data_IF_355518687746
#
_entry.id   IF_355518687746
#
_cell.length_a   1.000
_cell.length_b   1.000
_cell.length_c   1.000
_cell.angle_alpha   90.00
_cell.angle_beta   90.00
_cell.angle_gamma   90.00
#
_symmetry.space_group_name_H-M   'P 1'
#
loop_
_entity.id
_entity.type
_entity.pdbx_description
1 polymer ?
#
# COMPACT_ATOMS: atom_id res chain seq x y z
N UNK A 1 16.50 13.60 35.19
CA UNK A 1 16.87 14.97 34.78
C UNK A 1 17.78 14.81 33.40
N UNK A 2 17.09 15.52 32.36
CA UNK A 2 17.38 15.21 31.35
C UNK A 2 16.87 14.38 30.20
N UNK A 3 16.06 14.66 29.84
CA UNK A 3 15.07 15.35 28.21
C UNK A 3 16.06 14.78 27.00
N UNK A 4 14.87 13.76 26.08
CA UNK A 4 14.93 13.79 25.21
C UNK A 4 14.90 14.44 24.82
N UNK A 5 15.48 15.16 22.86
CA UNK A 5 15.37 15.90 21.85
C UNK A 5 13.80 15.68 21.31
N UNK A 6 12.98 17.09 21.36
CA UNK A 6 11.98 17.00 20.73
C UNK A 6 12.63 17.19 18.77
N UNK A 7 12.62 16.20 18.15
CA UNK A 7 12.73 16.54 16.82
C UNK A 7 11.24 17.15 15.91
N UNK A 8 11.50 18.35 16.01
CA UNK A 8 10.82 19.66 15.15
C UNK A 8 10.63 19.31 14.09
N UNK A 9 9.37 18.42 12.83
CA UNK A 9 8.82 18.66 11.31
C UNK A 9 8.26 19.99 11.27
N UNK A 10 9.37 20.85 11.27
CA UNK A 10 8.85 22.19 10.56
C UNK A 10 9.36 22.69 8.94
N UNK A 11 8.54 22.89 8.25
CA UNK A 11 9.10 23.18 6.79
C UNK A 11 9.83 23.83 6.15
N UNK A 12 11.14 23.72 5.50
CA UNK A 12 11.06 25.00 4.39
C UNK A 12 11.36 24.19 2.99
N UNK A 13 10.23 24.60 2.32
CA UNK A 13 11.08 24.61 0.54
C UNK A 13 10.07 25.10 -0.45
N UNK A 14 10.85 26.63 -0.43
CA UNK A 14 10.53 27.67 -1.97
C UNK A 14 11.34 26.58 -2.70
N UNK A 15 10.43 26.57 -4.14
CA UNK A 15 11.32 26.89 -5.63
C UNK A 15 10.61 27.53 -6.33
N UNK A 16 11.72 27.99 -7.51
CA UNK A 16 11.43 28.95 -8.46
C UNK A 16 11.18 28.41 -9.87
N UNK A 17 10.44 29.25 -10.84
CA UNK A 17 10.07 28.98 -11.91
C UNK A 17 11.28 29.20 -13.14
N UNK A 18 11.34 28.69 -14.06
CA UNK A 18 12.18 28.45 -14.86
C UNK A 18 11.07 27.84 -16.39
N UNK A 19 11.19 28.75 -17.37
CA UNK A 19 9.57 27.75 -18.47
C UNK A 19 10.67 27.52 -19.79
N UNK A 20 10.34 26.56 -20.22
CA UNK A 20 10.22 26.49 -22.22
C UNK A 20 10.44 24.88 -21.74
N UNK A 21 9.05 24.35 -23.05
CA UNK A 21 8.39 24.94 -24.12
C UNK A 21 8.10 23.20 -24.92
N UNK A 22 7.32 22.52 -24.60
CA UNK A 22 6.90 21.90 -25.28
C UNK A 22 5.63 20.87 -25.03
N UNK A 23 4.84 20.62 -25.68
CA UNK A 23 2.82 20.77 -25.51
C UNK A 23 2.69 19.08 -25.07
N UNK A 24 2.57 18.53 -24.04
CA UNK A 24 1.97 17.69 -23.67
C UNK A 24 0.63 18.12 -23.11
N UNK A 25 -1.26 17.68 -22.97
CA UNK A 25 -2.28 18.34 -22.58
C UNK A 25 -1.94 18.37 -21.11
N UNK A 26 -0.98 19.32 -20.21
CA UNK A 26 -0.83 19.45 -18.68
C UNK A 26 -2.31 20.20 -18.33
N UNK A 27 -3.07 19.47 -17.37
CA UNK A 27 -3.96 20.52 -16.38
C UNK A 27 -3.03 21.22 -15.78
N UNK A 28 -3.12 22.04 -16.32
CA UNK A 28 -2.36 23.61 -14.78
C UNK A 28 -3.22 23.90 -14.43
N UNK A 29 -2.83 24.06 -13.27
CA UNK A 29 -4.03 24.83 -11.81
C UNK A 29 -3.02 25.62 -11.83
N UNK A 30 -3.64 27.12 -12.29
CA UNK A 30 -3.21 28.11 -11.60
C UNK A 30 -3.97 28.73 -10.07
N UNK A 31 -2.99 29.24 -9.06
CA UNK A 31 -3.50 29.27 -7.79
C UNK A 31 -4.19 30.59 -8.11
N UNK A 32 -5.83 30.61 -8.23
CA UNK A 32 -6.15 31.72 -7.25
C UNK A 32 -7.09 31.33 -5.78
N UNK A 33 -7.10 31.80 -5.06
CA UNK A 33 -7.35 31.39 -3.55
C UNK A 33 -6.52 30.53 -2.81
N UNK A 34 -6.48 30.70 -1.58
CA UNK A 34 -5.57 30.12 -0.44
C UNK A 34 -5.77 29.23 0.68
N UNK A 35 -7.31 28.33 -0.08
CA UNK A 35 -8.43 27.44 0.09
C UNK A 35 -8.61 26.35 -0.56
N UNK A 36 -7.55 26.23 -1.35
CA UNK A 36 -7.45 24.95 -2.63
C UNK A 36 -7.62 23.59 -1.79
N UNK A 37 -8.20 22.75 -1.57
CA UNK A 37 -8.37 21.43 -0.70
C UNK A 37 -8.08 20.66 -1.46
N UNK A 38 -7.13 19.55 -1.79
CA UNK A 38 -6.65 18.77 -2.73
C UNK A 38 -7.44 18.21 -3.20
N UNK A 39 -8.20 17.92 -4.15
CA UNK A 39 -9.12 17.69 -4.80
C UNK A 39 -8.86 16.36 -5.52
N UNK A 40 -9.18 15.25 -4.63
CA UNK A 40 -9.26 13.82 -5.07
C UNK A 40 -10.85 13.40 -5.91
N UNK A 41 -11.11 14.38 -6.65
CA UNK A 41 -12.26 14.04 -7.33
C UNK A 41 -12.98 12.31 -7.43
N UNK A 42 -13.24 11.82 -6.58
CA UNK A 42 -14.66 10.22 -6.62
C UNK A 42 -15.50 10.74 -6.69
N UNK A 43 -15.97 10.52 -7.78
CA UNK A 43 -17.77 10.77 -8.59
C UNK A 43 -18.59 9.31 -7.30
N UNK A 44 -19.61 8.78 -6.33
CA UNK A 44 -19.86 8.08 -6.45
C UNK A 44 -21.22 8.64 -5.91
N UNK A 45 -22.47 8.31 -6.82
CA UNK A 45 -24.04 8.29 -7.13
C UNK A 45 -24.49 7.83 -6.14
N UNK A 46 -24.46 7.96 -4.81
CA UNK A 46 -25.70 7.68 -4.06
C UNK A 46 -26.78 8.56 -4.28
N UNK A 47 -27.75 7.99 -4.43
CA UNK A 47 -29.08 8.99 -4.76
C UNK A 47 -29.31 10.10 -4.13
N UNK A 48 -29.84 10.76 -5.08
CA UNK A 48 -30.11 12.27 -4.75
C UNK A 48 -29.69 13.12 -3.92
N UNK A 49 -28.42 13.10 -3.16
CA UNK A 49 -26.97 14.16 -2.49
C UNK A 49 -25.82 13.83 -2.97
N UNK A 50 -25.52 15.34 -3.39
CA UNK A 50 -23.95 14.98 -4.02
C UNK A 50 -23.03 15.33 -2.53
N UNK A 51 -22.68 13.68 -2.10
CA UNK A 51 -22.16 13.85 -1.13
C UNK A 51 -20.50 13.52 -1.26
N UNK A 52 -19.55 14.58 -1.49
CA UNK A 52 -18.46 14.89 -1.41
C UNK A 52 -17.68 13.80 -0.57
N UNK A 53 -17.21 13.12 -0.71
CA UNK A 53 -16.76 12.01 1.02
C UNK A 53 -15.23 12.85 0.78
N UNK A 54 -15.00 13.59 1.23
CA UNK A 54 -13.57 14.15 1.51
C UNK A 54 -13.04 13.29 2.95
N UNK A 55 -11.81 13.02 2.60
CA UNK A 55 -11.38 12.21 3.83
C UNK A 55 -10.87 13.19 4.88
N UNK A 56 -11.39 14.89 4.62
CA UNK A 56 -11.28 15.92 5.75
C UNK A 56 -12.82 15.94 6.45
N UNK A 57 -13.34 14.97 6.13
CA UNK A 57 -14.78 15.01 6.88
C UNK A 57 -14.50 13.83 7.42
N UNK A 58 -13.73 12.55 7.23
CA UNK A 58 -13.92 11.36 8.50
C UNK A 58 -13.54 11.54 9.82
N UNK A 59 -14.14 11.93 10.55
CA UNK A 59 -13.69 11.45 11.98
C UNK A 59 -12.94 9.90 11.97
N UNK A 60 -11.42 10.33 12.77
CA UNK A 60 -10.56 9.58 12.81
C UNK A 60 -11.20 8.51 12.76
N UNK A 61 -10.78 7.26 11.41
CA UNK A 61 -11.15 5.85 11.88
C UNK A 61 -9.80 5.16 12.06
N UNK A 62 -9.93 3.89 13.64
CA UNK A 62 -8.78 3.39 13.42
C UNK A 62 -9.15 2.43 13.17
N UNK A 63 -8.55 1.44 12.45
CA UNK A 63 -9.10 -0.42 11.60
C UNK A 63 -7.69 -1.26 11.86
N UNK A 64 -8.10 -2.36 12.82
CA UNK A 64 -6.92 -2.85 12.95
C UNK A 64 -7.42 -4.17 12.34
N UNK A 65 -5.66 -4.11 11.49
CA UNK A 65 -5.86 -5.25 10.25
C UNK A 65 -5.69 -6.78 10.77
N UNK A 66 -6.44 -7.50 10.98
CA UNK A 66 -6.90 -8.70 11.24
C UNK A 66 -6.09 -9.65 10.08
N UNK A 67 -6.18 -9.31 9.04
CA UNK A 67 -6.19 -10.33 7.70
C UNK A 67 -4.16 -10.09 7.69
N UNK A 68 -3.64 -8.76 8.82
CA UNK A 68 -2.30 -8.81 8.49
C UNK A 68 -1.44 -9.05 9.27
N UNK A 69 -0.21 -9.70 9.40
CA UNK A 69 0.53 -10.21 10.48
C UNK A 69 1.68 -9.73 10.14
N UNK A 70 2.77 -10.25 11.22
CA UNK A 70 4.26 -9.26 11.80
C UNK A 70 5.03 -10.45 11.11
N UNK A 71 5.68 -10.52 10.87
CA UNK A 71 7.38 -11.43 10.67
C UNK A 71 8.47 -10.38 11.08
N UNK A 72 9.30 -10.66 12.18
CA UNK A 72 10.24 -10.00 13.06
C UNK A 72 11.64 -10.72 12.01
N UNK A 73 12.87 -9.92 11.70
CA UNK A 73 13.94 -10.55 11.37
C UNK A 73 14.94 -9.26 11.94
N UNK A 74 15.62 -9.65 12.62
CA UNK A 74 16.93 -9.29 13.65
C UNK A 74 18.64 -9.59 13.27
N UNK A 75 19.15 -8.40 12.75
CA UNK A 75 20.57 -9.07 13.07
C UNK A 75 21.46 -8.20 11.69
N UNK A 76 22.89 -7.81 11.93
CA UNK A 76 23.44 -7.10 11.39
C UNK A 76 23.56 -7.17 9.75
N UNK A 77 22.94 -8.42 8.74
CA UNK A 77 23.07 -8.54 7.68
C UNK A 77 21.47 -8.24 7.20
N UNK A 78 20.99 -8.05 7.90
CA UNK A 78 19.84 -7.83 7.51
C UNK A 78 18.83 -6.71 6.45
N UNK A 79 19.60 -5.53 6.63
CA UNK A 79 19.51 -5.01 5.18
C UNK A 79 20.00 -5.32 3.92
N UNK A 80 20.93 -5.85 3.97
CA UNK A 80 21.78 -6.74 2.34
C UNK A 80 21.01 -7.85 2.02
N UNK A 81 20.35 -8.80 3.67
CA UNK A 81 19.37 -9.71 3.34
C UNK A 81 17.64 -9.52 2.37
N UNK A 82 17.53 -8.45 3.05
CA UNK A 82 16.29 -7.86 2.04
C UNK A 82 16.66 -7.16 0.89
N UNK A 83 17.87 -6.63 0.86
CA UNK A 83 18.21 -5.83 -0.47
C UNK A 83 17.58 -7.41 -2.06
N UNK A 84 18.50 -8.57 -1.14
CA UNK A 84 18.56 -9.47 -2.35
C UNK A 84 17.37 -9.70 -2.66
N UNK A 85 16.44 -9.71 -1.61
CA UNK A 85 15.25 -10.85 -1.58
C UNK A 85 14.19 -10.04 -2.63
N UNK A 86 13.87 -8.64 -1.51
CA UNK A 86 12.75 -7.74 -2.17
C UNK A 86 12.47 -7.37 -3.51
N UNK A 87 11.68 -6.57 -3.96
CA UNK A 87 11.43 -6.13 -5.41
C UNK A 87 11.74 -4.13 -5.14
N UNK A 88 11.95 -3.98 -3.65
CA UNK A 88 12.31 -2.48 -3.58
C UNK A 88 13.61 -2.61 -2.71
N UNK A 89 13.95 -1.14 -2.71
CA UNK A 89 15.85 -0.92 -2.72
C UNK A 89 14.74 -0.24 -0.81
N UNK A 90 15.75 -1.09 -0.10
CA UNK A 90 15.58 -0.78 1.12
C UNK A 90 16.77 -0.29 1.94
N UNK A 91 17.71 0.04 1.24
CA UNK A 91 18.80 0.94 2.02
C UNK A 91 18.48 2.48 2.59
N UNK A 92 17.52 2.95 2.35
CA UNK A 92 16.93 4.33 2.21
C UNK A 92 16.21 4.11 3.19
N UNK A 93 15.29 3.24 4.07
CA UNK A 93 14.22 3.42 5.17
C UNK A 93 14.39 3.80 6.29
N UNK A 94 13.78 4.74 6.32
CA UNK A 94 14.17 5.68 7.76
C UNK A 94 13.60 4.75 8.71
N UNK A 95 14.51 4.47 9.77
CA UNK A 95 13.94 4.29 11.42
C UNK A 95 13.10 4.86 11.75
N UNK A 96 11.94 3.84 12.29
CA UNK A 96 10.78 4.42 12.66
C UNK A 96 9.65 5.42 11.94
N UNK A 97 10.36 5.78 10.99
CA UNK A 97 9.53 6.91 10.15
C UNK A 97 9.29 6.80 8.93
N UNK A 98 9.23 5.39 7.93
CA UNK A 98 9.15 5.03 6.99
C UNK A 98 9.09 3.43 6.72
N UNK A 99 7.87 3.47 5.47
CA UNK A 99 7.99 1.73 5.25
C UNK A 99 8.19 1.81 3.97
N UNK A 100 8.33 0.95 3.35
CA UNK A 100 8.09 1.06 1.59
C UNK A 100 6.92 -0.86 2.08
N UNK A 101 6.22 -0.05 0.44
CA UNK A 101 5.83 -1.32 -0.16
C UNK A 101 6.87 -2.31 -0.83
N UNK A 102 6.64 -4.04 -1.01
CA UNK A 102 7.41 -4.80 -1.53
C UNK A 102 7.06 -5.95 -1.87
N UNK A 103 7.55 -6.53 -2.82
CA UNK A 103 6.67 -8.16 -3.44
C UNK A 103 7.97 -8.67 -2.64
N UNK A 104 7.72 -10.00 -2.65
CA UNK A 104 8.64 -11.36 -2.56
C UNK A 104 8.29 -11.88 -3.70
N UNK A 105 9.50 -12.51 -4.78
CA UNK A 105 8.96 -13.29 -6.31
C UNK A 105 9.45 -14.51 -5.73
N UNK A 106 9.07 -15.64 -6.51
CA UNK A 106 10.18 -16.66 -7.07
C UNK A 106 10.95 -16.74 -8.12
N UNK A 107 11.33 -17.63 -8.03
CA UNK A 107 12.45 -17.60 -9.42
C UNK A 107 12.36 -17.56 -10.67
N UNK A 108 11.12 -17.25 -11.05
CA UNK A 108 10.27 -17.52 -12.24
C UNK A 108 9.82 -15.51 -12.40
N UNK A 109 9.87 -14.58 -11.24
CA UNK A 109 9.55 -14.10 -11.34
C UNK A 109 8.18 -13.71 -10.99
N UNK A 110 7.30 -14.58 -10.45
CA UNK A 110 5.96 -14.45 -10.13
C UNK A 110 5.97 -13.94 -8.58
N UNK A 111 5.04 -13.50 -8.34
CA UNK A 111 4.44 -12.55 -7.00
C UNK A 111 3.93 -13.83 -5.95
N UNK A 112 4.90 -14.02 -4.97
CA UNK A 112 4.23 -14.93 -3.64
C UNK A 112 4.01 -13.76 -2.63
N UNK A 113 4.65 -12.85 -2.33
CA UNK A 113 4.19 -12.08 -0.97
C UNK A 113 3.98 -10.85 -1.69
N UNK A 114 3.12 -9.69 -1.08
CA UNK A 114 3.25 -8.51 -0.74
C UNK A 114 3.21 -7.72 0.61
N UNK A 115 4.10 -7.34 1.12
CA UNK A 115 4.93 -6.99 1.84
C UNK A 115 4.77 -5.75 2.44
N UNK A 116 4.55 -4.77 3.77
CA UNK A 116 5.44 -3.64 3.87
C UNK A 116 6.42 -3.82 4.44
N UNK A 117 7.48 -2.99 4.07
CA UNK A 117 8.75 -3.44 4.77
C UNK A 117 8.94 -2.06 5.68
N UNK A 118 8.88 -2.36 7.17
CA UNK A 118 9.72 -1.00 8.13
C UNK A 118 10.50 -1.66 9.02
N UNK A 119 10.87 -0.27 9.59
CA UNK A 119 12.50 -0.26 10.55
C UNK A 119 12.05 0.09 11.85
N UNK A 120 11.67 -0.72 12.90
CA UNK A 120 11.69 -0.06 14.42
C UNK A 120 13.65 -0.22 14.92
N UNK A 121 14.52 -0.32 14.28
CA UNK A 121 15.96 -0.18 14.92
C UNK A 121 16.64 -0.31 13.52
N UNK A 122 18.28 0.16 13.29
CA UNK A 122 19.16 -0.45 12.24
C UNK A 122 18.83 -1.66 11.86
N UNK A 123 19.09 -2.50 13.04
CA UNK A 123 19.68 -3.98 12.46
C UNK A 123 17.84 -4.81 12.98
N UNK A 124 16.94 -3.84 13.20
CA UNK A 124 15.71 -4.96 12.69
C UNK A 124 14.50 -4.46 11.70
N UNK A 125 14.33 -5.16 11.07
CA UNK A 125 12.97 -5.05 9.97
C UNK A 125 11.83 -5.91 10.74
N UNK A 126 10.95 -5.20 10.09
CA UNK A 126 9.63 -6.06 10.11
C UNK A 126 8.69 -6.11 9.16
N UNK A 127 8.53 -7.50 8.66
CA UNK A 127 7.39 -7.45 7.45
C UNK A 127 6.14 -7.36 8.00
N UNK A 128 5.40 -7.06 6.94
CA UNK A 128 4.47 -6.84 7.72
C UNK A 128 3.70 -7.52 6.05
N UNK A 129 2.98 -9.03 6.44
CA UNK A 129 2.52 -9.88 5.39
C UNK A 129 1.14 -10.36 5.98
N UNK A 130 0.02 -10.53 4.98
CA UNK A 130 -1.01 -11.63 4.85
C UNK A 130 -0.81 -12.60 5.76
N UNK A 131 -1.74 -12.60 7.35
CA UNK A 131 -1.17 -13.76 8.69
C UNK A 131 -1.70 -15.30 7.31
N UNK A 132 -2.32 -15.71 6.66
CA UNK A 132 -2.18 -16.78 6.12
C UNK A 132 -0.96 -17.20 5.35
N UNK A 133 0.08 -16.30 5.36
CA UNK A 133 1.31 -16.60 4.80
C UNK A 133 2.63 -15.96 5.43
N UNK A 134 2.43 -16.10 6.67
CA UNK A 134 3.31 -15.69 8.02
C UNK A 134 4.27 -16.91 7.35
N UNK A 135 3.69 -18.26 7.91
CA UNK A 135 4.58 -20.07 7.86
C UNK A 135 5.42 -20.00 6.60
N UNK A 136 4.56 -19.15 5.41
CA UNK A 136 5.06 -19.85 4.10
C UNK A 136 6.31 -19.16 3.58
N UNK A 137 6.18 -17.62 4.44
CA UNK A 137 7.27 -16.68 4.25
C UNK A 137 8.06 -16.79 5.40
N UNK A 138 8.27 -16.71 6.27
CA UNK A 138 9.04 -17.66 7.32
C UNK A 138 10.10 -18.69 7.02
N UNK A 139 9.21 -20.10 6.41
CA UNK A 139 9.87 -21.05 5.51
C UNK A 139 10.76 -20.28 4.16
N UNK A 140 10.67 -19.84 4.12
CA UNK A 140 11.15 -18.99 2.64
C UNK A 140 12.30 -18.34 3.07
N UNK A 141 12.02 -17.28 4.13
CA UNK A 141 13.17 -16.56 4.95
C UNK A 141 14.07 -17.55 5.62
N UNK A 142 13.89 -18.86 5.76
CA UNK A 142 14.66 -19.77 6.52
C UNK A 142 15.53 -20.16 5.49
N UNK A 143 15.29 -20.37 4.53
CA UNK A 143 15.98 -21.35 3.22
C UNK A 143 16.97 -20.52 2.57
N UNK A 144 16.84 -18.86 2.46
CA UNK A 144 17.58 -18.15 1.52
C UNK A 144 18.55 -17.46 2.88
N UNK A 145 18.34 -17.81 4.34
CA UNK A 145 19.48 -17.41 5.24
C UNK A 145 20.48 -17.97 5.57
N UNK A 146 21.10 -19.07 4.25
CA UNK A 146 22.60 -19.26 4.34
C UNK A 146 23.79 -18.59 4.96
N UNK A 147 24.02 -18.33 5.97
CA UNK A 147 25.38 -17.74 6.05
C UNK A 147 25.19 -15.94 6.55
N UNK A 148 24.10 -15.92 6.69
CA UNK A 148 23.39 -14.40 6.80
C UNK A 148 23.11 -14.41 8.23
N UNK A 149 24.09 -13.72 9.11
CA UNK A 149 23.64 -13.07 10.90
C UNK A 149 22.56 -12.66 11.07
N UNK A 150 21.11 -14.02 10.62
CA UNK A 150 20.11 -12.47 11.10
C UNK A 150 19.02 -13.87 12.09
N UNK A 151 18.27 -13.38 12.33
CA UNK A 151 17.65 -14.36 13.10
C UNK A 151 15.67 -13.40 12.46
N UNK A 152 14.77 -14.93 12.26
CA UNK A 152 13.81 -14.58 11.93
C UNK A 152 12.70 -15.46 12.49
N UNK A 153 11.67 -14.68 13.33
CA UNK A 153 10.99 -15.10 14.17
C UNK A 153 9.18 -14.95 13.94
N UNK A 154 8.12 -15.35 13.76
CA UNK A 154 6.91 -14.85 13.58
C UNK A 154 6.83 -13.93 15.18
N UNK A 155 6.55 -12.88 14.77
CA UNK A 155 5.73 -11.59 15.79
C UNK A 155 4.32 -11.47 16.18
N UNK A 156 3.51 -12.73 14.85
CA UNK A 156 1.69 -12.72 14.93
C UNK A 156 1.45 -12.50 16.83
N UNK A 157 2.26 -12.94 17.46
CA UNK A 157 1.56 -12.99 18.88
C UNK A 157 1.56 -11.63 19.67
N UNK A 158 3.02 -10.83 19.57
CA UNK A 158 3.48 -9.82 19.94
C UNK A 158 2.86 -8.69 19.47
N UNK A 159 3.05 -8.85 18.22
CA UNK A 159 2.21 -7.35 17.20
C UNK A 159 1.12 -7.73 16.61
N UNK A 160 0.54 -6.32 16.07
CA UNK A 160 -0.68 -6.12 15.54
C UNK A 160 -0.47 -5.02 14.76
N UNK A 161 -0.74 -4.91 13.66
CA UNK A 161 -0.71 -3.88 12.58
C UNK A 161 -2.17 -3.32 12.77
N UNK A 162 -2.00 -1.77 12.46
CA UNK A 162 -3.47 -0.56 12.29
C UNK A 162 -3.09 0.04 11.24
N UNK A 163 -4.04 0.45 10.90
CA UNK A 163 -4.30 1.86 10.04
C UNK A 163 -4.80 2.77 10.31
N UNK A 164 -4.54 4.21 10.12
CA UNK A 164 -5.42 4.92 10.70
C UNK A 164 -5.40 6.03 9.69
N UNK A 165 -6.98 6.53 9.41
CA UNK A 165 -6.98 7.78 8.56
C UNK A 165 -8.24 8.58 9.51
N UNK A 166 -7.76 9.73 8.53
CA UNK A 166 -8.35 10.85 9.14
C UNK A 166 -7.56 12.34 9.86
N UNK A 167 -8.17 13.16 10.10
CA UNK A 167 -6.52 14.38 11.03
C UNK A 167 -6.65 13.55 12.61
N UNK A 168 -5.16 13.13 13.22
CA UNK A 168 -5.03 12.96 14.68
C UNK A 168 -5.65 14.04 15.50
N UNK A 169 -5.68 13.53 16.49
CA UNK A 169 -5.78 14.75 18.14
C UNK A 169 -4.74 14.87 18.67
N UNK A 170 -4.92 15.37 19.38
CA UNK A 170 -3.48 15.59 20.52
C UNK A 170 -3.56 14.56 21.27
N UNK A 171 -5.08 13.32 21.57
CA UNK A 171 -5.01 12.48 22.26
C UNK A 171 -4.48 11.08 21.38
N UNK A 172 -4.95 11.24 20.37
CA UNK A 172 -4.44 10.01 19.58
C UNK A 172 -3.05 9.94 19.64
N UNK A 173 -2.19 10.88 20.04
CA UNK A 173 -0.80 11.48 19.92
C UNK A 173 -0.36 10.21 21.18
N UNK A 174 -1.40 9.79 22.07
CA UNK A 174 -0.48 8.82 22.99
C UNK A 174 -0.26 7.11 22.66
N UNK A 175 -0.43 6.79 21.58
CA UNK A 175 0.34 5.72 21.16
C UNK A 175 1.90 5.72 21.13
N UNK A 176 1.98 4.73 21.42
CA UNK A 176 3.94 4.27 21.23
C UNK A 176 3.76 3.50 19.98
N UNK A 177 4.10 3.93 18.98
CA UNK A 177 4.37 2.40 18.35
C UNK A 177 5.58 1.66 18.01
N UNK A 178 5.69 0.69 17.76
CA UNK A 178 6.61 -0.15 17.18
C UNK A 178 7.28 0.99 16.08
N UNK A 179 6.64 1.02 15.17
CA UNK A 179 6.86 1.88 13.62
C UNK A 179 5.58 2.54 13.31
N UNK A 180 5.61 3.25 13.02
CA UNK A 180 4.13 4.60 12.46
C UNK A 180 4.92 5.49 11.67
N UNK A 181 4.29 5.14 10.26
CA UNK A 181 4.44 5.75 9.00
C UNK A 181 3.46 5.62 7.98
N UNK A 182 3.17 7.33 7.13
CA UNK A 182 2.56 7.23 5.61
C UNK A 182 2.33 5.72 5.04
N UNK A 183 1.16 5.28 4.67
CA UNK A 183 1.30 4.33 4.22
C UNK A 183 1.96 4.32 2.50
N UNK A 184 2.52 3.73 2.07
CA UNK A 184 3.56 3.77 1.12
C UNK A 184 2.88 3.57 0.08
N UNK A 185 1.85 3.21 -0.58
CA UNK A 185 1.20 2.60 -1.77
C UNK A 185 0.45 3.70 -2.12
N UNK A 186 -0.29 4.70 -0.61
CA UNK A 186 -1.53 6.02 -1.26
C UNK A 186 -1.73 6.24 -0.10
N UNK A 187 -1.73 8.11 -0.33
CA UNK A 187 -2.39 8.72 1.15
C UNK A 187 -3.40 8.92 1.50
N UNK A 188 -4.50 7.90 0.89
CA UNK A 188 -5.70 7.77 1.15
C UNK A 188 -5.83 6.32 2.20
N UNK A 189 -4.94 5.94 2.52
CA UNK A 189 -4.70 5.07 3.57
C UNK A 189 -4.42 5.44 4.64
N UNK A 190 -3.96 6.45 4.45
CA UNK A 190 -3.26 7.45 5.81
C UNK A 190 -2.65 6.57 6.57
N UNK A 191 -2.00 6.10 7.45
CA UNK A 191 -1.11 5.93 8.66
C UNK A 191 -0.95 4.70 8.71
N UNK A 192 -0.24 3.87 8.65
CA UNK A 192 0.17 2.77 9.05
C UNK A 192 1.00 1.86 10.40
N UNK A 193 0.49 1.27 10.88
CA UNK A 193 1.29 1.27 12.21
C UNK A 193 1.57 -0.16 13.02
N UNK A 194 2.73 -0.38 13.17
CA UNK A 194 2.85 -1.95 14.12
C UNK A 194 2.82 -1.39 15.99
N UNK A 195 1.38 -2.09 16.17
CA UNK A 195 1.75 -1.67 18.00
C UNK A 195 1.94 -3.31 18.32
N UNK A 196 2.67 -3.12 19.83
CA UNK A 196 2.26 -4.26 20.64
C UNK A 196 0.99 -4.79 20.91
N UNK A 197 0.34 -6.08 20.92
CA UNK A 197 -1.25 -6.99 20.88
C UNK A 197 -1.70 -6.17 22.44
N UNK A 198 -0.88 -6.08 23.51
CA UNK A 198 -0.98 -5.49 24.83
C UNK A 198 -1.65 -3.55 25.19
N UNK A 199 -1.03 -2.92 24.09
CA UNK A 199 -1.09 -1.67 23.44
C UNK A 199 -2.52 -1.39 22.95
N UNK A 200 -3.34 -0.46 23.19
CA UNK A 200 -4.46 -0.08 22.13
C UNK A 200 -4.49 1.23 21.86
N UNK A 201 -4.74 1.53 20.44
CA UNK A 201 -4.79 3.14 20.55
C UNK A 201 -5.99 3.69 21.26
N UNK A 202 -6.04 5.13 21.39
CA UNK A 202 -7.15 5.62 22.49
C UNK A 202 -8.07 5.34 21.77
N UNK A 203 -9.38 4.35 21.13
CA UNK A 203 -10.18 4.64 20.06
C UNK A 203 -11.07 5.21 21.01
N UNK A 204 -11.94 6.65 20.21
CA UNK A 204 -12.61 7.36 20.74
C UNK A 204 -13.97 5.78 20.99
N UNK A 205 -14.49 5.86 22.51
CA UNK A 205 -16.03 5.09 22.97
C UNK A 205 -16.65 5.59 21.53
N UNK A 206 -16.54 6.54 20.99
CA UNK A 206 -17.68 6.71 20.22
C UNK A 206 -17.94 6.57 18.79
N UNK A 207 -16.39 6.15 18.87
CA UNK A 207 -15.87 5.37 17.08
C UNK A 207 -15.79 3.99 17.60
N UNK A 208 -17.08 3.54 16.87
CA UNK A 208 -17.58 2.39 16.82
C UNK A 208 -16.21 1.21 15.98
N UNK A 209 -15.10 0.95 16.52
CA UNK A 209 -14.46 0.18 15.78
C UNK A 209 -15.08 -0.38 14.31
N UNK A 210 -14.20 0.57 13.33
CA UNK A 210 -14.39 0.12 12.14
C UNK A 210 -14.12 -0.72 11.08
N UNK A 211 -14.80 -2.23 11.25
CA UNK A 211 -14.27 -2.96 10.66
C UNK A 211 -13.36 -3.20 9.76
N UNK A 212 -12.68 -3.98 9.44
CA UNK A 212 -11.40 -4.17 8.10
C UNK A 212 -12.22 -4.14 6.93
N UNK A 213 -13.46 -4.49 6.66
CA UNK A 213 -14.21 -3.95 5.53
C UNK A 213 -14.22 -2.54 5.36
N UNK A 214 -14.05 -1.19 5.77
CA UNK A 214 -13.89 0.15 5.76
C UNK A 214 -12.40 0.06 4.65
N UNK A 215 -11.47 -0.16 5.74
CA UNK A 215 -10.32 -0.69 5.01
C UNK A 215 -10.01 -0.85 3.94
N UNK A 216 -10.78 -2.04 3.40
CA UNK A 216 -10.46 -3.04 2.66
C UNK A 216 -11.56 -1.88 1.30
N UNK A 217 -12.37 -1.35 1.36
CA UNK A 217 -13.20 -0.30 0.74
C UNK A 217 -12.42 0.88 0.13
N UNK A 218 -11.99 1.42 1.13
CA UNK A 218 -11.17 2.52 0.61
C UNK A 218 -9.85 2.17 0.10
N UNK A 219 -9.47 0.73 0.18
CA UNK A 219 -7.94 0.30 -0.53
C UNK A 219 -8.63 -0.71 -2.17
N UNK A 220 -9.31 -1.05 -2.05
CA UNK A 220 -10.55 -1.37 -3.38
C UNK A 220 -10.84 -0.15 -4.17
N UNK A 221 -10.80 0.69 -3.54
CA UNK A 221 -11.57 2.23 -4.78
C UNK A 221 -10.46 2.46 -5.22
N UNK A 222 -9.26 2.70 -4.31
CA UNK A 222 -7.80 2.93 -5.11
C UNK A 222 -7.21 2.14 -5.79
N UNK A 223 -8.15 0.74 -6.00
CA UNK A 223 -6.88 0.00 -6.81
C UNK A 223 -5.76 -0.79 -6.06
N UNK A 224 -5.96 -1.10 -5.09
CA UNK A 224 -4.72 -1.67 -4.35
C UNK A 224 -4.93 -2.92 -3.64
N UNK A 225 -4.42 -3.75 -4.60
CA UNK A 225 -4.26 -5.17 -4.39
C UNK A 225 -3.51 -5.01 -2.49
N UNK A 226 -4.39 -6.33 -1.90
CA UNK A 226 -3.27 -6.70 -0.44
C UNK A 226 -3.77 -8.27 -0.45
N UNK A 227 -2.83 -8.99 0.34
CA UNK A 227 -3.16 -10.47 0.76
C UNK A 227 -3.02 -11.29 -0.57
N UNK A 228 -3.03 -12.77 0.06
CA UNK A 228 -3.05 -13.59 -0.71
C UNK A 228 -4.24 -13.77 -1.84
N UNK A 229 -5.77 -13.81 -0.98
CA UNK A 229 -6.41 -13.60 -1.82
C UNK A 229 -6.86 -13.05 -3.34
N UNK A 230 -5.90 -11.89 -3.14
CA UNK A 230 -6.27 -11.12 -3.60
C UNK A 230 -4.85 -10.86 -4.86
N UNK A 231 -3.97 -11.12 -4.75
CA UNK A 231 -2.75 -11.23 -5.28
C UNK A 231 -1.84 -12.55 -5.88
N UNK A 232 -2.76 -13.66 -4.99
CA UNK A 232 -2.69 -14.48 -5.95
C UNK A 232 -3.84 -15.50 -6.79
N UNK A 233 -4.94 -14.45 -6.82
CA UNK A 233 -5.71 -15.40 -7.54
C UNK A 233 -6.67 -16.25 -6.74
N UNK A 234 -7.12 -17.51 -7.80
CA UNK A 234 -7.78 -18.64 -7.69
C UNK A 234 -6.32 -19.43 -8.07
N UNK A 235 -5.12 -18.96 -9.07
CA UNK A 235 -4.05 -20.04 -9.02
C UNK A 235 -2.90 -19.60 -8.58
N UNK A 236 -2.58 -19.96 -7.64
CA UNK A 236 -1.14 -19.48 -6.69
C UNK A 236 0.01 -19.30 -7.31
N UNK A 237 0.48 -18.30 -7.43
CA UNK A 237 2.12 -17.93 -7.89
C UNK A 237 2.42 -17.64 -9.41
N UNK A 238 1.34 -17.17 -10.12
CA UNK A 238 0.98 -16.69 -11.28
C UNK A 238 1.43 -15.39 -11.80
N UNK A 239 0.30 -14.97 -10.71
CA UNK A 239 0.78 -13.34 -11.56
C UNK A 239 2.32 -12.83 -10.99
N UNK A 240 1.92 -11.70 -11.97
CA UNK A 240 3.76 -10.61 -12.09
C UNK A 240 3.00 -9.48 -11.09
N UNK A 241 4.12 -9.03 -10.94
CA UNK A 241 4.32 -8.27 -9.43
C UNK A 241 3.81 -7.02 -10.25
N UNK A 242 3.73 -6.14 -11.66
CA UNK A 242 3.32 -5.30 -12.44
C UNK A 242 2.00 -5.28 -12.86
N UNK A 243 1.18 -6.74 -13.00
CA UNK A 243 -0.37 -6.84 -13.05
C UNK A 243 -0.94 -6.98 -11.76
N UNK A 244 -0.29 -6.68 -10.16
CA UNK A 244 -0.22 -6.58 -8.97
C UNK A 244 -0.41 -5.04 -8.76
N UNK A 245 0.06 -3.88 -10.08
CA UNK A 245 0.37 -2.83 -9.78
C UNK A 245 1.49 -2.55 -8.72
N UNK A 246 2.63 -3.27 -8.39
CA UNK A 246 3.42 -2.66 -7.74
C UNK A 246 4.37 -1.64 -8.12
N UNK A 247 4.73 -1.52 -9.23
CA UNK A 247 5.28 -0.49 -10.08
C UNK A 247 4.37 1.24 -9.45
N UNK A 248 3.01 0.90 -9.72
CA UNK A 248 2.57 2.07 -9.47
C UNK A 248 2.14 2.18 -8.25
N UNK A 249 2.19 1.73 -7.12
CA UNK A 249 2.15 1.89 -5.59
C UNK A 249 3.45 1.65 -5.05
N UNK A 250 4.49 1.74 -5.92
CA UNK A 250 6.41 2.18 -5.37
C UNK A 250 6.73 0.74 -4.64
N UNK A 251 5.88 -0.14 -5.10
CA UNK A 251 6.36 -1.62 -4.66
C UNK A 251 7.74 -2.21 -5.35
N UNK A 252 8.41 -1.63 -6.73
CA UNK A 252 9.34 -2.13 -7.38
C UNK A 252 10.23 -0.62 -7.49
N UNK A 253 11.27 -0.69 -7.10
CA UNK A 253 12.89 -0.23 -7.93
C UNK A 253 13.23 -0.56 -8.95
N UNK A 254 13.27 -0.06 -10.02
CA UNK A 254 14.18 -0.21 -11.29
C UNK A 254 15.57 -0.19 -11.22
N UNK A 255 15.96 0.75 -10.49
CA UNK A 255 17.49 1.50 -10.16
C UNK A 255 18.37 0.36 -9.38
N UNK A 256 17.50 -0.54 -8.42
CA UNK A 256 18.14 -1.15 -7.66
C UNK A 256 19.15 -2.55 -8.09
N UNK A 257 20.04 -2.60 -7.19
CA UNK A 257 20.72 -4.14 -7.42
C UNK A 257 19.70 -5.55 -7.68
N UNK A 258 20.53 -6.47 -8.02
CA UNK A 258 20.14 -7.77 -8.26
C UNK A 258 19.22 -8.37 -7.11
N UNK A 259 18.18 -9.03 -6.98
CA UNK A 259 17.00 -9.58 -6.97
C UNK A 259 16.54 -10.84 -7.05
N UNK A 260 16.09 -11.92 -6.53
CA UNK A 260 15.44 -13.10 -6.98
C UNK A 260 13.85 -12.50 -8.34
N UNK A 261 13.98 -13.09 -9.14
CA UNK A 261 12.74 -13.09 -10.24
C UNK A 261 12.93 -11.82 -10.72
N UNK A 262 13.88 -10.65 -10.63
CA UNK A 262 13.67 -9.51 -11.53
C UNK A 262 14.25 -9.33 -12.91
N UNK A 263 14.35 -10.98 -13.58
CA UNK A 263 15.08 -10.67 -15.16
C UNK A 263 13.24 -10.74 -15.92
N UNK A 264 12.44 -11.25 -15.52
CA UNK A 264 11.04 -11.31 -15.48
C UNK A 264 10.70 -10.01 -15.63
N UNK A 265 10.75 -9.38 -14.16
CA UNK A 265 9.98 -8.20 -14.07
C UNK A 265 10.81 -6.96 -15.18
N UNK A 266 12.30 -6.60 -14.77
CA UNK A 266 12.81 -5.63 -15.67
C UNK A 266 12.32 -5.87 -17.22
N UNK A 267 12.16 -7.48 -17.76
CA UNK A 267 12.33 -7.66 -19.26
C UNK A 267 10.36 -6.99 -19.31
N UNK A 268 9.67 -7.17 -18.47
CA UNK A 268 8.09 -6.63 -18.69
C UNK A 268 7.98 -5.44 -18.70
N UNK A 269 8.69 -4.68 -18.11
CA UNK A 269 9.26 -3.10 -17.64
C UNK A 269 9.16 -2.50 -18.39
N UNK A 270 10.46 -2.96 -19.57
CA UNK A 270 11.39 -2.54 -20.21
C UNK A 270 10.67 -2.95 -22.01
N UNK A 271 9.82 -4.10 -22.30
CA UNK A 271 9.66 -4.50 -23.36
C UNK A 271 7.85 -4.38 -23.98
N UNK A 272 7.34 -3.07 -22.88
CA UNK A 272 6.45 -2.44 -23.14
C UNK A 272 5.22 -2.54 -22.61
N UNK A 273 3.98 -2.34 -22.56
CA UNK A 273 2.68 -2.52 -21.96
C UNK A 273 2.29 -3.82 -20.99
N UNK A 274 1.86 -3.25 -19.81
CA UNK A 274 1.31 -4.43 -19.09
C UNK A 274 -0.26 -4.50 -19.25
N UNK A 275 -0.29 -5.75 -19.66
CA UNK A 275 -1.68 -5.97 -20.69
C UNK A 275 -2.54 -6.35 -19.45
N UNK A 276 -2.42 -6.80 -18.39
CA UNK A 276 -3.65 -7.28 -17.20
C UNK A 276 -3.17 -6.04 -16.42
N UNK A 277 -3.94 -5.36 -15.50
CA UNK A 277 -3.92 -5.06 -13.84
C UNK A 277 -5.12 -5.11 -12.92
N UNK A 278 -4.83 -5.27 -11.67
CA UNK A 278 -6.28 -4.74 -10.89
C UNK A 278 -6.14 -3.37 -11.16
N UNK A 279 -8.02 -3.49 -10.75
CA UNK A 279 -9.02 -2.32 -11.39
C UNK A 279 -9.88 -2.01 -10.66
N UNK A 280 -9.94 -1.14 -9.43
CA UNK A 280 -11.37 -0.78 -8.87
C UNK A 280 -12.44 -0.92 -9.91
N UNK A 281 -13.50 -2.12 -9.65
CA UNK A 281 -14.82 -2.17 -10.69
C UNK A 281 -16.02 -2.27 -9.59
N UNK A 282 -16.92 -1.16 -9.93
CA UNK A 282 -18.65 -0.77 -9.12
C UNK A 282 -19.03 -1.22 -10.52
N UNK A 283 -20.49 -2.74 -9.48
CA UNK A 283 -21.07 -3.17 -10.01
C UNK A 283 -22.35 -2.44 -9.77
N UNK A 284 -22.92 -1.62 -10.79
CA UNK A 284 -24.23 -0.79 -10.87
C UNK A 284 -25.00 -1.89 -11.00
N UNK A 285 -26.25 -1.37 -9.61
CA UNK A 285 -27.40 -2.58 -9.35
C UNK A 285 -28.37 -1.80 -9.79
N UNK A 286 -28.24 -0.99 -10.33
CA UNK A 286 -29.70 -0.38 -11.10
C UNK A 286 -30.24 -0.84 -12.37
N UNK A 287 -31.55 -1.67 -12.12
CA UNK A 287 -31.61 -2.40 -13.67
C UNK A 287 -31.79 -2.02 -14.63
N UNK A 288 -32.17 -0.45 -14.90
CA UNK A 288 -32.24 0.26 -16.09
C UNK A 288 -31.08 0.93 -16.33
N UNK A 289 -29.57 0.82 -15.94
CA UNK A 289 -28.54 0.60 -16.70
C UNK A 289 -28.13 -0.23 -16.83
N UNK A 290 -28.32 -1.85 -16.23
CA UNK A 290 -27.72 -3.00 -16.88
C UNK A 290 -28.62 -3.32 -17.56
N UNK A 291 -29.63 -2.83 -18.39
CA UNK A 291 -30.23 -3.19 -19.32
C UNK A 291 -30.25 -2.15 -20.58
N UNK A 292 -30.16 -1.40 -20.53
CA UNK A 292 -28.92 -0.03 -21.67
C UNK A 292 -27.89 -0.38 -21.51
N UNK A 293 -26.97 -1.19 -20.53
CA UNK A 293 -25.61 -1.67 -21.18
C UNK A 293 -25.64 -2.86 -22.05
N UNK A 294 -27.00 -4.24 -21.24
CA UNK A 294 -27.24 -5.06 -22.32
C UNK A 294 -27.29 -4.65 -23.54
N UNK A 295 -28.69 -3.55 -23.91
CA UNK A 295 -29.43 -3.07 -25.08
C UNK A 295 -27.70 -2.78 -25.70
N UNK A 296 -26.84 -1.94 -25.24
CA UNK A 296 -25.86 -1.27 -26.60
C UNK A 296 -24.66 -2.28 -26.37
N UNK A 297 -25.15 -3.56 -25.65
CA UNK A 297 -24.00 -4.76 -26.16
C UNK A 297 -24.36 -5.32 -27.21
N UNK A 298 -25.80 -5.41 -27.72
CA UNK A 298 -26.85 -6.16 -28.00
C UNK A 298 -26.56 -5.42 -29.77
N UNK A 299 -26.71 -3.58 -29.66
CA UNK A 299 -26.49 -3.28 -31.01
C UNK A 299 -25.21 -3.34 -31.39
N UNK A 300 -23.85 -3.86 -30.60
CA UNK A 300 -22.36 -3.30 -31.04
C UNK A 300 -22.52 -5.43 -31.74
N UNK A 301 -22.96 -6.26 -31.44
CA UNK A 301 -23.04 -7.19 -31.43
C UNK A 301 -24.06 -7.60 -32.69
N UNK A 302 -24.69 -6.68 -33.32
CA UNK A 302 -25.87 -6.73 -34.57
C UNK A 302 -24.49 -5.92 -35.78
N UNK A 303 -24.52 -4.75 -34.87
CA UNK A 303 -23.57 -4.34 -35.80
C UNK A 303 -22.38 -4.99 -36.39
N UNK A 304 -21.80 -5.89 -36.11
CA UNK A 304 -20.71 -6.96 -36.33
C UNK A 304 -21.01 -7.86 -37.02
N UNK A 305 -22.57 -7.95 -37.30
CA UNK A 305 -22.67 -9.48 -37.63
C UNK A 305 -23.29 -8.50 -39.54
N UNK A 306 -23.06 -7.31 -39.24
CA UNK A 306 -24.17 -6.75 -40.34
C UNK A 306 -22.36 -6.46 -41.72
N UNK A 307 -21.59 -6.77 -41.78
CA UNK A 307 -20.47 -6.49 -42.37
C UNK A 307 -20.28 -7.66 -43.24
#
# INVERSE_FOLDING_TARGET
MNLNPLVWLQPPFRFFFFWTGFFFSKVFLEPEDSNSCCELNFWIPMSGSCGRLCLHDLKQIWTILRSRSVVRVKGPDVEKFFQNLVTQDVRDIGVLTEGRHAGFLNSRGRLLHDTILSRPSEEEFLVDVDRANVDRLTRQLNMYKLRANVKISDASNELSVWSFAGVPSADALQVNPVTAFPDPRSEALGLRMVLEKKSRPPIPENVTGVTENVYKVIRTLNGICEGSVESQGDFRDEELPLECNLDVTGGVSFDKGCYIGQELTARTHHTGVVRKRFFPMAIDKSPDRALRAAQVAQEYIDSDQST
#
